data_IF_046471208789
#
_entry.id   IF_046471208789
#
_cell.length_a   1.000
_cell.length_b   1.000
_cell.length_c   1.000
_cell.angle_alpha   90.00
_cell.angle_beta   90.00
_cell.angle_gamma   90.00
#
_symmetry.space_group_name_H-M   'P 1'
#
loop_
_entity.id
_entity.type
_entity.pdbx_description
1 polymer ?
#
# COMPACT_ATOMS: atom_id res chain seq x y z
N UNK A 1 -28.97 5.12 25.15
CA UNK A 1 -28.14 5.92 23.76
C UNK A 1 -28.79 7.16 23.53
N UNK A 2 -29.89 7.63 23.65
CA UNK A 2 -30.23 8.75 22.94
C UNK A 2 -29.47 9.81 23.47
N UNK A 3 -29.42 9.62 25.32
CA UNK A 3 -28.44 10.73 26.11
C UNK A 3 -26.79 10.50 25.52
N UNK A 4 -26.45 9.31 25.50
CA UNK A 4 -25.31 9.53 25.05
C UNK A 4 -24.76 10.25 24.16
N UNK A 5 -25.52 10.21 22.80
CA UNK A 5 -25.61 10.75 21.69
C UNK A 5 -25.74 12.36 21.60
N UNK A 6 -26.85 12.90 22.57
CA UNK A 6 -26.72 13.63 23.03
C UNK A 6 -25.77 14.76 23.75
N UNK A 7 -25.15 13.78 24.99
CA UNK A 7 -24.01 14.50 25.36
C UNK A 7 -22.56 14.11 24.86
N UNK A 8 -22.57 13.80 23.68
CA UNK A 8 -21.56 13.24 22.64
C UNK A 8 -22.22 14.80 21.22
N UNK A 9 -22.93 15.54 21.24
CA UNK A 9 -23.22 15.92 20.06
C UNK A 9 -22.95 17.58 20.96
N UNK A 10 -22.97 17.45 22.30
CA UNK A 10 -22.72 18.93 22.72
C UNK A 10 -21.74 18.75 23.18
N UNK A 11 -20.60 18.09 23.08
CA UNK A 11 -19.18 18.02 23.34
C UNK A 11 -18.54 18.72 22.21
N UNK A 12 -18.85 18.24 20.65
CA UNK A 12 -18.52 17.80 19.53
C UNK A 12 -19.60 18.34 18.46
N UNK A 13 -19.77 19.57 18.70
CA UNK A 13 -21.46 19.90 17.79
C UNK A 13 -20.67 19.75 16.26
N UNK A 14 -19.55 20.20 16.14
CA UNK A 14 -18.88 19.99 14.08
C UNK A 14 -18.32 19.19 14.10
N UNK A 15 -18.11 18.37 14.48
CA UNK A 15 -17.65 16.42 14.63
C UNK A 15 -18.46 15.83 14.91
N UNK A 16 -19.80 15.58 14.73
CA UNK A 16 -20.51 14.44 15.67
C UNK A 16 -21.16 13.64 14.49
N UNK A 17 -20.05 12.12 14.69
CA UNK A 17 -20.13 11.15 14.39
C UNK A 17 -20.29 10.02 15.28
N UNK A 18 -21.82 9.64 14.90
CA UNK A 18 -22.78 8.60 15.81
C UNK A 18 -22.17 7.40 15.81
N UNK A 19 -21.61 6.49 16.47
CA UNK A 19 -21.98 5.00 16.40
C UNK A 19 -22.86 4.44 17.24
N UNK A 20 -23.55 4.03 15.50
CA UNK A 20 -24.97 3.47 15.69
C UNK A 20 -26.04 1.91 15.50
N UNK A 21 -24.65 1.02 16.12
CA UNK A 21 -24.68 -0.44 16.40
C UNK A 21 -24.64 -1.01 17.72
N UNK A 22 -24.34 -0.45 18.55
CA UNK A 22 -24.68 -0.70 19.84
C UNK A 22 -25.54 -1.84 20.25
N UNK A 23 -26.63 -1.50 20.11
CA UNK A 23 -27.95 -2.32 20.29
C UNK A 23 -28.66 -2.53 18.84
N UNK A 24 -29.35 -1.96 18.74
CA UNK A 24 -30.10 -2.05 17.30
C UNK A 24 -30.00 -1.13 16.44
N UNK A 25 -29.39 -1.35 14.76
CA UNK A 25 -29.31 -0.16 14.06
C UNK A 25 -29.97 0.33 13.45
N UNK A 26 -31.14 -0.09 12.95
CA UNK A 26 -32.08 0.44 12.18
C UNK A 26 -33.03 0.68 13.35
N UNK A 27 -33.62 0.36 14.39
CA UNK A 27 -35.04 0.59 15.20
C UNK A 27 -34.58 1.00 16.46
N UNK A 28 -32.96 1.68 16.39
CA UNK A 28 -32.67 2.56 17.83
C UNK A 28 -31.62 3.47 17.38
N UNK A 29 -30.05 2.85 16.87
CA UNK A 29 -29.77 3.47 16.36
C UNK A 29 -29.55 4.46 15.31
N UNK A 30 -29.94 4.60 14.24
CA UNK A 30 -29.86 5.79 13.21
C UNK A 30 -31.20 6.59 13.67
N UNK A 31 -32.34 6.07 14.00
CA UNK A 31 -33.32 7.03 14.25
C UNK A 31 -32.87 7.49 16.09
N UNK A 32 -32.22 7.41 16.64
CA UNK A 32 -31.96 8.34 17.28
C UNK A 32 -30.91 9.05 17.06
N UNK A 33 -29.99 8.73 16.35
CA UNK A 33 -29.41 9.50 15.75
C UNK A 33 -29.75 10.77 14.99
N UNK A 34 -30.81 10.52 14.12
CA UNK A 34 -31.65 11.40 13.18
C UNK A 34 -31.72 12.73 14.47
N UNK A 35 -32.67 11.92 15.44
CA UNK A 35 -33.06 12.92 16.86
C UNK A 35 -32.29 13.87 16.97
N UNK A 36 -31.06 13.15 17.27
CA UNK A 36 -29.91 14.19 17.81
C UNK A 36 -29.18 15.05 16.41
N UNK A 37 -29.03 14.75 15.54
CA UNK A 37 -29.01 15.45 14.33
C UNK A 37 -30.30 17.11 14.42
N UNK A 38 -31.69 16.56 14.26
CA UNK A 38 -32.44 17.31 14.20
C UNK A 38 -31.88 18.90 15.22
N UNK A 39 -31.50 18.36 17.09
CA UNK A 39 -31.16 19.17 17.81
C UNK A 39 -29.98 19.52 17.35
N UNK A 40 -28.95 19.08 16.83
CA UNK A 40 -28.08 19.77 16.08
C UNK A 40 -28.48 20.86 15.26
N UNK A 41 -29.47 20.77 14.33
CA UNK A 41 -29.27 21.61 13.35
C UNK A 41 -30.17 22.80 13.66
N UNK A 42 -31.02 22.73 14.58
CA UNK A 42 -31.85 23.48 15.21
C UNK A 42 -30.96 24.63 16.00
N UNK A 43 -30.05 24.34 16.67
CA UNK A 43 -28.29 25.18 16.84
C UNK A 43 -27.67 25.39 16.34
N UNK A 44 -28.07 25.37 14.73
CA UNK A 44 -26.99 25.95 13.55
C UNK A 44 -25.81 24.89 13.36
N UNK A 45 -25.80 23.76 13.54
CA UNK A 45 -24.80 23.19 13.60
C UNK A 45 -24.97 21.98 12.55
N UNK A 46 -24.28 21.40 11.92
CA UNK A 46 -24.48 20.62 10.65
C UNK A 46 -23.21 19.06 11.23
N UNK A 47 -24.41 17.90 11.04
CA UNK A 47 -24.10 16.63 11.92
C UNK A 47 -22.80 16.09 11.00
N UNK A 48 -21.64 15.53 10.85
CA UNK A 48 -20.73 14.89 10.40
C UNK A 48 -21.88 13.79 9.59
N UNK A 49 -22.29 12.57 10.63
CA UNK A 49 -22.44 11.39 10.29
C UNK A 49 -22.82 10.48 11.05
N UNK A 50 -22.92 9.08 10.50
CA UNK A 50 -23.20 7.75 11.17
C UNK A 50 -21.62 7.04 11.07
N UNK A 51 -21.76 6.26 12.06
CA UNK A 51 -20.63 5.04 12.18
C UNK A 51 -21.14 3.63 12.28
N UNK A 52 -20.72 2.87 11.48
CA UNK A 52 -21.40 1.20 11.58
C UNK A 52 -19.74 0.14 11.84
N UNK A 53 -19.99 -0.44 12.85
CA UNK A 53 -18.45 -1.43 13.14
C UNK A 53 -19.22 -2.61 13.16
N UNK A 54 -20.64 -2.85 13.24
CA UNK A 54 -20.71 -4.43 13.14
C UNK A 54 -22.18 -4.91 12.03
N UNK A 55 -22.35 -6.04 12.23
CA UNK A 55 -23.45 -6.56 11.27
C UNK A 55 -23.42 -6.46 9.73
N UNK A 56 -24.25 -6.45 8.96
CA UNK A 56 -24.13 -6.69 7.14
C UNK A 56 -23.80 -5.37 6.71
N UNK A 57 -22.78 -4.79 6.58
CA UNK A 57 -22.61 -3.18 6.09
C UNK A 57 -23.36 -3.13 4.59
N UNK A 58 -23.34 -4.08 4.31
CA UNK A 58 -24.61 -3.38 2.19
C UNK A 58 -25.80 -3.20 3.11
N UNK A 59 -26.51 -3.82 3.29
CA UNK A 59 -27.35 -4.00 3.92
C UNK A 59 -27.65 -2.39 4.89
N UNK A 60 -27.10 -2.76 6.21
CA UNK A 60 -27.10 -1.29 6.59
C UNK A 60 -26.94 -0.29 6.39
N UNK A 61 -25.75 0.25 6.01
CA UNK A 61 -25.79 1.43 5.05
C UNK A 61 -26.95 1.83 3.82
N UNK A 62 -27.50 1.05 3.16
CA UNK A 62 -28.12 1.57 2.47
C UNK A 62 -29.43 1.69 2.77
N UNK A 63 -29.81 0.60 4.13
CA UNK A 63 -30.89 1.34 4.72
C UNK A 63 -30.74 2.83 5.65
N UNK A 64 -29.73 2.80 6.61
CA UNK A 64 -29.41 3.93 7.09
C UNK A 64 -29.45 4.97 6.40
N UNK A 65 -28.86 4.70 4.97
CA UNK A 65 -28.90 6.36 3.80
C UNK A 65 -29.97 7.18 3.67
N UNK A 66 -30.90 5.69 3.14
CA UNK A 66 -32.57 5.96 3.22
C UNK A 66 -33.18 6.65 4.37
N UNK A 67 -33.27 6.46 5.76
CA UNK A 67 -33.62 7.28 6.39
C UNK A 67 -33.10 8.59 6.62
N UNK A 68 -31.39 8.63 6.74
CA UNK A 68 -30.61 10.19 7.06
C UNK A 68 -31.45 10.93 5.90
N UNK A 69 -31.57 10.64 4.53
CA UNK A 69 -31.73 11.35 3.32
C UNK A 69 -33.44 11.96 3.96
N UNK A 70 -34.00 10.65 3.63
CA UNK A 70 -35.76 11.17 4.44
C UNK A 70 -35.68 12.09 5.64
N UNK A 71 -34.42 12.10 6.29
CA UNK A 71 -34.80 13.01 7.54
C UNK A 71 -34.08 14.19 7.10
N UNK A 72 -33.16 14.83 5.93
CA UNK A 72 -33.15 15.68 5.57
C UNK A 72 -31.78 15.56 5.67
N UNK A 73 -30.82 14.81 6.04
CA UNK A 73 -29.18 14.70 6.05
C UNK A 73 -28.88 13.93 4.95
N UNK A 74 -29.22 14.40 3.67
CA UNK A 74 -28.48 13.50 2.77
C UNK A 74 -26.77 14.06 2.82
N UNK A 75 -26.33 14.88 3.27
CA UNK A 75 -24.89 15.27 3.49
C UNK A 75 -23.90 14.72 4.48
N UNK A 76 -25.09 13.63 5.25
CA UNK A 76 -24.64 13.04 6.59
C UNK A 76 -23.79 11.89 6.17
N UNK A 77 -22.30 11.72 6.12
CA UNK A 77 -21.24 10.71 6.00
C UNK A 77 -22.02 9.24 6.50
N UNK A 78 -21.22 7.83 6.23
CA UNK A 78 -21.77 6.60 6.30
C UNK A 78 -20.24 6.34 6.57
N UNK A 79 -19.59 6.49 8.11
CA UNK A 79 -18.56 5.67 8.07
C UNK A 79 -18.87 4.08 8.19
N UNK A 80 -18.01 3.23 7.88
CA UNK A 80 -17.58 2.01 8.35
C UNK A 80 -16.20 1.74 8.98
N UNK A 81 -16.18 0.91 9.87
CA UNK A 81 -15.21 0.37 10.52
C UNK A 81 -14.92 -1.54 11.33
N UNK A 82 -14.25 -2.31 11.45
CA UNK A 82 -14.64 -3.43 12.14
C UNK A 82 -13.85 -3.97 11.00
N UNK A 83 -12.90 -4.88 11.51
CA UNK A 83 -12.14 -5.78 10.97
C UNK A 83 -12.20 -5.85 9.17
N UNK A 84 -11.88 -4.68 8.52
CA UNK A 84 -12.00 -4.07 7.30
C UNK A 84 -10.37 -4.46 6.70
N UNK A 85 -10.31 -5.26 5.00
CA UNK A 85 -9.25 -4.96 4.10
C UNK A 85 -10.00 -4.91 2.99
N UNK A 86 -8.80 -4.88 1.89
CA UNK A 86 -9.09 -4.30 0.78
C UNK A 86 -10.11 -4.99 0.24
N UNK A 87 -9.97 -6.65 0.52
CA UNK A 87 -10.87 -7.46 0.07
C UNK A 87 -12.51 -7.27 0.45
N UNK A 88 -12.85 -7.38 1.69
CA UNK A 88 -14.19 -6.98 1.86
C UNK A 88 -14.46 -5.56 1.83
N UNK A 89 -13.55 -4.70 1.69
CA UNK A 89 -13.87 -2.95 1.00
C UNK A 89 -14.48 -3.35 -0.47
N UNK A 90 -13.65 -3.96 -1.69
CA UNK A 90 -13.93 -4.63 -2.67
C UNK A 90 -15.55 -4.98 -2.98
N UNK A 91 -15.57 -5.89 -1.74
CA UNK A 91 -16.59 -7.01 -1.71
C UNK A 91 -18.11 -6.09 -1.71
N UNK A 92 -17.53 -5.22 -0.69
CA UNK A 92 -19.00 -4.08 0.22
C UNK A 92 -19.33 -3.25 -1.38
N UNK A 93 -18.49 -2.58 -2.16
CA UNK A 93 -18.71 -1.62 -3.32
C UNK A 93 -19.20 -2.50 -4.27
N UNK A 94 -18.55 -3.61 -4.69
CA UNK A 94 -19.73 -4.12 -5.93
C UNK A 94 -21.00 -4.61 -5.19
N UNK A 95 -21.29 -4.93 -3.82
CA UNK A 95 -22.88 -5.02 -3.25
C UNK A 95 -23.37 -3.72 -3.54
N UNK A 96 -22.58 -2.43 -3.32
CA UNK A 96 -23.45 -1.50 -4.08
C UNK A 96 -23.52 -0.74 -2.52
N UNK A 97 -22.92 -0.93 -1.21
CA UNK A 97 -22.80 -0.21 -0.17
C UNK A 97 -22.58 1.41 -0.03
N UNK A 98 -23.44 2.15 0.75
CA UNK A 98 -23.71 3.27 0.65
C UNK A 98 -22.63 3.57 1.84
N UNK A 99 -21.08 3.43 1.78
CA UNK A 99 -20.06 4.26 2.68
C UNK A 99 -19.55 5.01 1.96
N UNK A 100 -18.87 6.34 2.86
CA UNK A 100 -18.43 7.19 2.91
C UNK A 100 -17.17 7.12 2.68
N UNK A 101 -16.71 6.80 3.99
CA UNK A 101 -15.35 6.61 4.76
C UNK A 101 -15.02 5.12 5.34
N UNK A 102 -13.79 4.45 5.03
CA UNK A 102 -13.81 3.45 5.60
C UNK A 102 -12.63 3.83 6.82
N UNK A 103 -12.87 3.07 8.30
CA UNK A 103 -12.21 3.04 9.43
C UNK A 103 -11.36 1.57 9.02
N UNK A 104 -10.18 1.47 8.66
CA UNK A 104 -8.93 0.48 8.55
C UNK A 104 -8.08 0.12 9.37
N UNK A 105 -8.33 -0.58 10.47
CA UNK A 105 -7.36 -0.75 11.95
C UNK A 105 -6.32 -1.77 11.52
N UNK A 106 -6.85 -3.13 12.61
CA UNK A 106 -5.53 -3.89 12.69
C UNK A 106 -5.15 -4.86 11.53
N UNK A 107 -5.93 -4.38 10.25
CA UNK A 107 -5.28 -5.47 9.00
C UNK A 107 -4.32 -4.43 8.36
N UNK A 108 -4.62 -3.14 8.66
CA UNK A 108 -3.16 -2.31 7.85
C UNK A 108 -2.44 -1.96 8.73
N UNK A 109 -2.35 -1.96 9.68
CA UNK A 109 -1.15 -1.27 10.97
C UNK A 109 -0.35 -2.89 10.88
N UNK A 110 -0.77 -4.32 10.74
CA UNK A 110 0.00 -5.44 11.12
C UNK A 110 0.14 -6.01 9.75
N UNK A 111 0.03 -5.20 8.49
CA UNK A 111 0.34 -5.64 7.30
C UNK A 111 -0.47 -7.28 7.23
N UNK A 112 -1.49 -7.47 7.42
CA UNK A 112 -1.97 -8.95 7.92
C UNK A 112 -1.36 -10.23 7.13
N UNK A 113 -1.36 -9.40 5.55
CA UNK A 113 -1.36 -10.66 4.73
C UNK A 113 0.37 -10.98 4.57
N UNK A 114 1.04 -9.95 4.91
CA UNK A 114 2.71 -9.77 4.91
C UNK A 114 3.23 -9.45 5.93
N UNK A 115 3.18 -9.89 7.42
CA UNK A 115 3.84 -9.19 8.51
C UNK A 115 5.21 -8.80 8.93
N UNK A 116 5.62 -9.73 8.08
CA UNK A 116 7.25 -9.52 8.08
C UNK A 116 7.83 -10.01 6.76
N UNK A 117 8.53 -8.88 6.36
CA UNK A 117 9.73 -9.24 5.04
C UNK A 117 10.98 -10.46 5.50
N UNK A 118 10.92 -10.70 4.94
CA UNK A 118 11.82 -12.23 5.27
C UNK A 118 13.56 -11.17 4.96
N UNK A 119 14.16 -11.15 5.66
CA UNK A 119 15.57 -10.89 5.01
C UNK A 119 16.71 -11.89 5.32
N UNK A 120 17.45 -11.99 4.01
CA UNK A 120 18.65 -12.75 3.77
C UNK A 120 19.84 -12.30 3.90
N UNK A 121 21.11 -12.47 4.47
CA UNK A 121 22.41 -12.43 4.57
C UNK A 121 23.55 -13.33 4.03
N UNK A 122 23.48 -13.62 3.28
CA UNK A 122 24.92 -14.91 2.33
C UNK A 122 25.98 -14.13 1.98
N UNK A 123 27.33 -14.76 2.37
CA UNK A 123 28.64 -14.20 1.55
C UNK A 123 28.55 -14.37 0.26
N UNK A 124 28.68 -13.91 -0.57
CA UNK A 124 28.91 -14.00 -2.17
C UNK A 124 29.93 -14.15 -2.58
N UNK A 125 30.92 -12.99 -1.94
CA UNK A 125 32.44 -13.09 -2.32
C UNK A 125 33.50 -12.99 -1.09
N UNK A 126 34.64 -13.36 -1.26
CA UNK A 126 35.74 -12.47 -0.48
C UNK A 126 36.86 -12.20 -1.06
N UNK A 127 37.17 -10.72 -0.60
CA UNK A 127 38.06 -9.86 -1.63
C UNK A 127 39.26 -10.24 -0.90
N UNK A 128 40.44 -10.55 -1.89
CA UNK A 128 41.93 -10.58 -0.99
C UNK A 128 42.60 -9.62 -1.06
N UNK A 129 43.75 -9.46 -0.24
CA UNK A 129 44.70 -8.45 -0.16
C UNK A 129 44.87 -7.75 -1.45
N UNK A 130 45.28 -8.41 -2.15
CA UNK A 130 45.63 -8.06 -3.73
C UNK A 130 44.48 -7.17 -4.40
N UNK A 131 43.18 -7.01 -3.72
CA UNK A 131 42.17 -6.70 -4.33
C UNK A 131 41.11 -7.90 -5.40
N UNK A 132 41.98 -9.04 -5.64
CA UNK A 132 40.96 -10.00 -6.16
C UNK A 132 39.83 -10.13 -5.26
N UNK A 133 38.08 -10.45 -5.82
CA UNK A 133 37.59 -10.95 -6.05
C UNK A 133 37.32 -12.41 -5.84
N UNK A 134 37.01 -13.26 -5.22
CA UNK A 134 36.89 -14.44 -5.41
C UNK A 134 35.49 -15.06 -5.05
N UNK A 135 34.55 -15.25 -5.59
CA UNK A 135 33.16 -15.61 -5.80
C UNK A 135 33.11 -16.85 -4.69
N UNK A 136 32.01 -16.81 -4.09
CA UNK A 136 31.51 -17.43 -3.08
C UNK A 136 29.81 -18.09 -3.09
N UNK A 137 29.58 -19.13 -3.11
CA UNK A 137 27.94 -19.87 -3.36
C UNK A 137 27.96 -20.70 -1.92
N UNK A 138 26.48 -20.56 -1.65
CA UNK A 138 26.09 -21.20 -0.31
C UNK A 138 25.24 -22.36 -1.06
N UNK A 139 25.97 -23.77 -1.25
CA UNK A 139 25.35 -24.78 -1.58
C UNK A 139 23.71 -24.93 -0.57
N UNK A 140 22.81 -25.46 -1.38
CA UNK A 140 21.39 -25.61 -0.36
C UNK A 140 20.65 -26.48 -1.34
N UNK A 141 20.05 -27.68 -0.86
CA UNK A 141 18.81 -28.53 -1.60
C UNK A 141 18.00 -27.72 -1.97
N UNK A 142 17.91 -26.45 -1.52
CA UNK A 142 16.61 -25.41 -1.98
C UNK A 142 17.30 -24.04 -2.80
N UNK A 143 16.91 -24.38 -3.94
CA UNK A 143 17.62 -23.81 -5.17
C UNK A 143 16.93 -22.26 -4.72
N UNK A 144 15.63 -22.29 -4.06
CA UNK A 144 15.35 -20.43 -3.79
C UNK A 144 16.77 -19.82 -2.54
N UNK A 145 17.31 -20.50 -2.34
CA UNK A 145 17.89 -20.19 -1.14
C UNK A 145 19.74 -20.18 -1.62
N UNK A 146 20.00 -20.55 -3.05
CA UNK A 146 21.45 -20.59 -3.58
C UNK A 146 21.88 -19.35 -4.63
N UNK A 147 22.58 -18.37 -3.91
CA UNK A 147 22.39 -16.94 -4.54
C UNK A 147 23.43 -16.62 -5.58
N UNK A 148 23.20 -16.27 -6.51
CA UNK A 148 24.15 -15.47 -6.98
C UNK A 148 25.75 -14.94 -6.64
N UNK A 149 26.56 -15.43 -6.89
CA UNK A 149 28.06 -15.34 -6.58
C UNK A 149 28.72 -14.30 -7.25
N UNK A 150 29.48 -14.18 -6.25
CA UNK A 150 30.60 -12.71 -7.01
C UNK A 150 30.23 -10.77 -6.36
N UNK A 151 30.65 -10.08 -6.72
CA UNK A 151 30.39 -8.86 -6.12
C UNK A 151 29.71 -8.35 -7.41
N UNK A 152 28.45 -7.57 -7.11
CA UNK A 152 27.11 -7.42 -8.14
C UNK A 152 26.91 -6.28 -7.96
N UNK A 153 26.31 -5.58 -8.97
CA UNK A 153 25.31 -4.71 -9.40
C UNK A 153 23.99 -4.63 -9.54
N UNK A 154 22.87 -4.18 -9.51
CA UNK A 154 21.39 -4.18 -9.37
C UNK A 154 20.92 -2.95 -10.96
N UNK A 155 20.50 -3.24 -12.14
CA UNK A 155 20.45 -2.21 -12.48
C UNK A 155 18.56 -2.49 -12.98
N UNK A 156 17.68 -1.27 -13.33
CA UNK A 156 16.35 -1.68 -14.02
C UNK A 156 16.32 -1.18 -15.26
N UNK A 157 16.29 -1.80 -16.52
CA UNK A 157 16.03 -1.33 -18.00
C UNK A 157 15.46 -0.88 -18.08
N UNK A 158 14.67 0.49 -18.73
CA UNK A 158 13.82 1.05 -19.65
C UNK A 158 13.80 1.48 -20.87
N UNK A 159 12.88 0.93 -21.34
CA UNK A 159 12.49 1.04 -22.85
C UNK A 159 13.01 3.07 -23.12
N UNK A 160 13.49 3.23 -23.48
CA UNK A 160 13.59 4.62 -24.17
C UNK A 160 12.49 5.78 -24.81
N UNK A 161 11.63 4.56 -25.66
CA UNK A 161 10.35 5.05 -26.41
C UNK A 161 9.46 5.25 -25.16
N UNK A 162 9.21 4.46 -24.99
CA UNK A 162 7.58 4.46 -23.89
C UNK A 162 8.14 4.67 -22.74
N UNK A 163 9.44 4.85 -22.13
CA UNK A 163 9.93 4.67 -20.47
C UNK A 163 9.74 4.09 -19.42
N UNK A 164 9.05 2.63 -19.92
CA UNK A 164 8.67 1.28 -19.05
C UNK A 164 9.24 0.52 -19.06
N UNK A 165 9.44 0.05 -17.86
CA UNK A 165 10.29 -1.31 -17.53
C UNK A 165 10.20 -2.10 -18.34
N UNK A 166 11.31 -2.68 -18.56
CA UNK A 166 11.71 -3.77 -19.75
C UNK A 166 12.38 -5.12 -18.53
N UNK A 167 13.13 -4.80 -17.77
CA UNK A 167 13.62 -5.72 -16.72
C UNK A 167 14.60 -5.72 -16.05
N UNK A 168 15.17 -6.13 -14.83
CA UNK A 168 15.92 -6.14 -13.63
C UNK A 168 17.03 -6.96 -14.22
N UNK A 169 18.38 -6.12 -14.25
CA UNK A 169 19.72 -6.82 -14.50
C UNK A 169 20.66 -6.64 -13.08
N UNK A 170 21.22 -7.86 -13.49
CA UNK A 170 22.27 -7.73 -12.34
C UNK A 170 23.80 -8.40 -12.93
N UNK A 171 24.90 -7.54 -12.37
CA UNK A 171 25.82 -7.39 -13.27
C UNK A 171 27.06 -7.77 -12.39
N UNK A 172 28.00 -7.86 -12.60
CA UNK A 172 29.27 -8.15 -12.00
C UNK A 172 29.65 -6.77 -11.72
N UNK A 173 30.12 -6.32 -10.46
CA UNK A 173 30.68 -4.68 -10.32
C UNK A 173 31.57 -4.21 -11.42
N UNK A 174 32.58 -4.78 -11.91
CA UNK A 174 33.30 -4.16 -13.40
C UNK A 174 32.65 -4.20 -14.54
N UNK A 175 31.61 -5.14 -14.72
CA UNK A 175 30.59 -4.99 -16.48
C UNK A 175 30.09 -3.30 -16.49
N UNK A 176 30.39 -2.96 -17.51
CA UNK A 176 30.15 -1.85 -18.22
C UNK A 176 28.82 -2.07 -19.22
N UNK A 177 28.00 -1.25 -18.74
CA UNK A 177 26.60 -1.39 -19.84
C UNK A 177 26.82 -0.40 -20.53
N UNK A 178 26.47 -0.69 -22.56
CA UNK A 178 26.46 -0.05 -23.02
C UNK A 178 25.24 0.05 -23.68
N UNK A 179 25.00 1.32 -23.52
CA UNK A 179 22.97 1.34 -23.98
C UNK A 179 23.58 2.01 -25.68
N UNK A 180 24.43 2.23 -26.04
CA UNK A 180 24.81 2.31 -27.59
C UNK A 180 24.28 0.59 -28.11
N UNK A 181 24.25 -0.12 -27.75
CA UNK A 181 24.18 -1.53 -28.22
C UNK A 181 23.11 -2.52 -27.92
N UNK A 182 22.79 -3.65 -28.84
CA UNK A 182 22.00 -4.49 -28.18
C UNK A 182 22.68 -5.16 -26.83
N UNK A 183 21.70 -5.46 -25.81
CA UNK A 183 22.32 -6.14 -24.82
C UNK A 183 21.76 -7.17 -24.66
N UNK A 184 21.88 -9.09 -24.50
CA UNK A 184 21.28 -9.86 -24.53
C UNK A 184 21.60 -10.32 -23.15
N UNK A 185 20.31 -10.34 -22.59
CA UNK A 185 20.13 -10.78 -20.88
C UNK A 185 19.29 -12.41 -21.00
N UNK A 186 19.76 -13.01 -19.71
CA UNK A 186 19.34 -14.03 -19.72
C UNK A 186 18.69 -14.80 -18.25
N UNK A 187 17.94 -15.58 -18.24
CA UNK A 187 17.43 -15.66 -16.70
C UNK A 187 18.36 -16.30 -15.70
N UNK A 188 18.36 -15.86 -14.34
CA UNK A 188 19.63 -15.97 -13.56
C UNK A 188 19.59 -17.87 -13.25
N UNK A 189 18.48 -18.41 -13.37
CA UNK A 189 18.28 -19.75 -12.92
C UNK A 189 18.40 -20.85 -14.38
N UNK A 190 17.13 -20.27 -15.24
CA UNK A 190 17.21 -21.31 -16.68
C UNK A 190 18.09 -20.26 -17.67
N UNK A 191 19.01 -20.65 -18.26
CA UNK A 191 19.97 -19.50 -18.71
C UNK A 191 20.18 -19.84 -19.84
N UNK A 192 19.21 -20.76 -20.25
CA UNK A 192 18.95 -21.16 -21.96
C UNK A 192 17.55 -19.39 -22.38
N UNK A 193 16.95 -18.94 -21.16
CA UNK A 193 16.23 -18.13 -21.69
C UNK A 193 16.78 -17.11 -21.77
N UNK A 194 16.89 -16.30 -23.22
CA UNK A 194 17.60 -15.17 -23.30
C UNK A 194 16.58 -14.35 -23.73
N UNK A 195 16.79 -13.02 -23.13
CA UNK A 195 16.14 -11.80 -24.21
C UNK A 195 17.45 -10.80 -24.75
N UNK A 196 17.15 -10.16 -25.97
CA UNK A 196 17.96 -9.09 -26.35
C UNK A 196 17.13 -7.36 -26.61
N UNK A 197 17.25 -7.13 -25.18
CA UNK A 197 17.09 -5.19 -25.19
C UNK A 197 17.76 -4.40 -25.76
N UNK A 198 17.10 -3.85 -26.82
CA UNK A 198 17.35 -2.81 -27.56
C UNK A 198 16.62 -1.31 -27.48
N UNK A 199 17.30 -0.33 -27.50
CA UNK A 199 16.77 1.12 -27.09
C UNK A 199 16.65 1.30 -25.71
N UNK A 200 17.76 0.79 -25.30
CA UNK A 200 17.05 0.88 -23.72
C UNK A 200 17.80 1.75 -22.69
N UNK A 201 17.63 2.31 -21.46
CA UNK A 201 18.66 3.26 -20.55
C UNK A 201 18.63 2.34 -19.38
N UNK A 202 19.70 2.33 -18.90
CA UNK A 202 19.95 1.02 -17.59
C UNK A 202 20.10 2.61 -15.89
N UNK A 203 19.43 2.70 -15.27
CA UNK A 203 19.15 2.96 -14.22
C UNK A 203 19.56 1.97 -12.84
N UNK A 204 21.02 2.03 -12.52
CA UNK A 204 21.39 1.84 -11.29
C UNK A 204 20.42 1.52 -9.86
N UNK A 205 19.76 0.67 -9.38
CA UNK A 205 19.19 0.61 -8.03
C UNK A 205 19.43 0.08 -6.72
N UNK A 206 21.40 0.33 -6.80
CA UNK A 206 21.90 0.00 -5.65
C UNK A 206 22.40 2.03 -5.40
N UNK A 207 21.85 2.15 -3.88
CA UNK A 207 22.72 3.73 -3.47
C UNK A 207 23.37 3.27 -1.92
N UNK A 208 24.67 3.79 -2.25
CA UNK A 208 25.48 4.04 -0.91
C UNK A 208 24.97 4.77 0.14
N UNK A 209 24.92 3.85 1.26
CA UNK A 209 23.91 4.51 2.49
C UNK A 209 24.98 4.67 3.41
N UNK A 210 26.04 3.42 3.79
CA UNK A 210 27.04 3.94 4.71
C UNK A 210 28.15 3.66 3.84
N UNK A 211 29.32 4.77 3.91
CA UNK A 211 30.86 4.68 3.71
C UNK A 211 31.81 4.63 4.61
N UNK A 212 32.77 3.37 4.59
CA UNK A 212 33.73 3.67 5.62
C UNK A 212 33.46 3.93 7.12
N UNK A 213 31.89 3.30 7.42
CA UNK A 213 31.25 3.46 8.93
C UNK A 213 30.53 4.82 9.23
N UNK A 214 30.37 5.40 7.93
CA UNK A 214 29.98 6.99 8.03
C UNK A 214 28.55 7.07 7.21
N UNK A 215 27.38 7.28 7.80
CA UNK A 215 25.94 7.71 6.73
C UNK A 215 26.62 9.04 5.92
N UNK A 216 26.43 8.12 4.15
CA UNK A 216 26.38 9.31 3.17
C UNK A 216 25.35 9.57 2.58
N UNK A 217 24.51 9.05 2.96
CA UNK A 217 23.16 9.20 2.44
C UNK A 217 21.90 10.17 2.82
N UNK A 218 21.32 10.65 2.33
CA UNK A 218 20.40 11.80 2.96
C UNK A 218 18.89 10.92 2.91
N UNK A 219 18.21 10.98 3.87
CA UNK A 219 16.87 9.89 3.71
C UNK A 219 16.16 11.17 3.34
N UNK A 220 14.85 11.08 2.39
CA UNK A 220 13.91 11.86 1.90
C UNK A 220 12.75 11.67 2.70
N UNK A 221 12.07 12.81 2.71
CA UNK A 221 11.13 13.00 3.40
C UNK A 221 9.59 12.41 3.33
N UNK A 222 8.94 11.87 3.92
CA UNK A 222 7.38 11.12 3.83
C UNK A 222 6.81 11.34 2.47
N UNK A 223 6.62 12.40 1.59
CA UNK A 223 6.32 12.88 1.06
C UNK A 223 6.53 12.41 -0.23
N UNK A 224 7.93 12.41 -0.42
CA UNK A 224 9.05 12.38 -1.60
C UNK A 224 8.80 10.94 -1.46
N UNK A 225 9.10 10.06 -0.69
CA UNK A 225 8.67 8.86 -1.08
C UNK A 225 7.39 7.97 -1.57
N UNK A 226 6.37 9.24 -0.82
CA UNK A 226 5.16 8.56 -1.53
C UNK A 226 5.01 8.85 -2.99
N UNK A 227 5.48 10.17 -3.57
CA UNK A 227 5.79 10.78 -4.70
C UNK A 227 6.48 9.48 -5.35
N UNK A 228 7.80 9.35 -5.11
CA UNK A 228 8.83 8.09 -5.75
C UNK A 228 7.89 6.83 -5.84
N UNK A 229 7.48 6.17 -4.92
CA UNK A 229 6.58 4.88 -5.09
C UNK A 229 5.62 5.03 -6.42
N UNK A 230 4.51 6.40 -6.19
CA UNK A 230 3.69 6.55 -7.45
C UNK A 230 4.47 6.28 -9.08
N UNK A 231 5.69 6.96 -9.08
CA UNK A 231 6.24 7.45 -9.84
C UNK A 231 6.78 5.92 -10.24
N UNK A 232 7.41 5.16 -9.82
CA UNK A 232 7.62 4.10 -10.34
C UNK A 232 7.02 2.96 -10.88
N UNK A 233 5.51 3.00 -10.03
CA UNK A 233 4.96 2.23 -10.69
C UNK A 233 4.42 2.29 -11.85
N UNK A 234 3.62 3.65 -12.18
CA UNK A 234 3.68 4.26 -13.16
C UNK A 234 4.45 3.69 -14.26
N UNK A 235 5.70 3.34 -14.11
CA UNK A 235 6.62 2.68 -15.05
C UNK A 235 6.67 1.30 -15.28
N UNK A 236 6.04 0.61 -14.88
CA UNK A 236 5.37 -1.18 -15.09
C UNK A 236 4.56 -1.04 -15.38
N UNK A 237 4.10 -2.15 -16.74
CA UNK A 237 3.40 -2.38 -17.56
C UNK A 237 2.00 -3.16 -16.79
N UNK A 238 0.92 -2.24 -16.95
CA UNK A 238 -0.98 -2.93 -15.99
C UNK A 238 -0.63 -4.25 -15.62
N UNK A 239 -0.55 -5.25 -16.81
CA UNK A 239 -0.34 -6.95 -16.42
C UNK A 239 0.80 -7.42 -15.74
N UNK A 240 1.43 -6.44 -15.39
CA UNK A 240 2.58 -6.54 -14.59
C UNK A 240 2.43 -6.54 -12.86
N UNK A 241 1.34 -5.41 -12.29
CA UNK A 241 1.44 -5.30 -11.47
C UNK A 241 -0.23 -6.09 -11.09
#
# INVERSE_FOLDING_TARGET
EYDAFKAYAEAYPENCLLLVDTYDTLRSGVPNAIRVFKELAAKGYRPKGIRLDSGDFAYLSKKARRMLDDAGFSDAIICASGDLDEYSISSLMQQGAKIDLWGVGTKLITSADMPALGGVYKLAAIIREDGTVVPKIKLSDNTAKITNPSFKNLYRLYDKSTGMAVADLITMREEKIDEGKPLTIFHPIETWKRYTVRNFRAEPLLHTIVEKGKLVYTFPGLMEIQDFSKRELCRFWEEYL
#
